data_IF_453954450603
#
_entry.id   IF_453954450603
#
_cell.length_a   1.000
_cell.length_b   1.000
_cell.length_c   1.000
_cell.angle_alpha   90.00
_cell.angle_beta   90.00
_cell.angle_gamma   90.00
#
_symmetry.space_group_name_H-M   'P 1'
#
loop_
_entity.id
_entity.type
_entity.pdbx_description
1 polymer ?
#
# COMPACT_ATOMS: atom_id res chain seq x y z
N UNK A 1 -27.62 -22.02 -11.94
CA UNK A 1 -26.53 -21.28 -10.63
C UNK A 1 -25.49 -22.39 -10.08
N UNK A 2 -24.34 -22.18 -10.83
CA UNK A 2 -23.44 -23.57 -9.88
C UNK A 2 -23.25 -23.17 -7.95
N UNK A 3 -23.58 -24.21 -7.90
CA UNK A 3 -24.01 -24.75 -5.85
C UNK A 3 -22.21 -25.00 -5.61
N UNK A 4 -22.14 -24.03 -5.09
CA UNK A 4 -20.50 -23.60 -4.51
C UNK A 4 -20.50 -24.25 -3.44
N UNK A 5 -21.13 -25.42 -2.44
CA UNK A 5 -21.22 -26.24 -1.25
C UNK A 5 -21.24 -27.44 -1.67
N UNK A 6 -20.45 -28.29 -2.77
CA UNK A 6 -19.77 -29.58 -2.35
C UNK A 6 -18.20 -28.98 -1.88
N UNK A 7 -18.58 -29.58 -0.58
CA UNK A 7 -16.94 -29.68 -0.37
C UNK A 7 -16.59 -30.54 -0.84
N UNK A 8 -15.75 -30.36 -2.09
CA UNK A 8 -15.06 -31.07 -3.04
C UNK A 8 -13.54 -31.65 -1.95
N UNK A 9 -13.15 -33.07 -1.88
CA UNK A 9 -12.48 -33.80 -0.71
C UNK A 9 -10.75 -33.06 -1.27
N UNK A 10 -10.70 -32.33 -0.41
CA UNK A 10 -9.03 -31.51 -0.65
C UNK A 10 -8.47 -32.58 -0.98
N UNK A 11 -7.16 -32.68 -2.45
CA UNK A 11 -6.29 -33.48 -2.57
C UNK A 11 -5.07 -32.80 -1.99
N UNK A 12 -4.88 -33.59 -0.38
CA UNK A 12 -3.52 -33.05 0.53
C UNK A 12 -2.12 -33.66 -0.39
N UNK A 13 -1.13 -32.97 -0.02
CA UNK A 13 -0.13 -33.43 -1.33
C UNK A 13 0.59 -32.47 -2.17
N UNK A 14 -0.59 -31.67 -2.57
CA UNK A 14 -0.65 -30.56 -3.46
C UNK A 14 -0.27 -29.38 -3.22
N UNK A 15 0.82 -28.71 -4.06
CA UNK A 15 0.68 -27.12 -3.60
C UNK A 15 -0.81 -26.05 -3.65
N UNK A 16 -1.83 -26.70 -4.23
CA UNK A 16 -3.12 -26.34 -4.24
C UNK A 16 -3.78 -26.64 -2.90
N UNK A 17 -3.70 -27.22 -2.47
CA UNK A 17 -4.17 -28.06 -1.07
C UNK A 17 -3.71 -26.40 -0.04
N UNK A 18 -2.15 -26.71 0.36
CA UNK A 18 -1.43 -25.41 0.59
C UNK A 18 -2.08 -24.31 0.62
N UNK A 19 -1.95 -23.51 -0.76
CA UNK A 19 -2.43 -22.56 -1.03
C UNK A 19 -3.35 -21.37 -0.86
N UNK A 20 -4.51 -22.34 -1.89
CA UNK A 20 -6.15 -22.32 -1.75
C UNK A 20 -7.02 -22.79 -0.42
N UNK A 21 -6.57 -23.75 -0.44
CA UNK A 21 -7.62 -24.55 0.90
C UNK A 21 -7.16 -24.37 1.92
N UNK A 22 -5.60 -23.83 2.17
CA UNK A 22 -4.99 -23.74 3.85
C UNK A 22 -4.49 -24.67 4.43
N UNK A 23 -4.42 -26.15 4.25
CA UNK A 23 -4.22 -27.12 4.45
C UNK A 23 -2.80 -27.26 4.88
N UNK A 24 -2.42 -27.71 6.25
CA UNK A 24 -1.55 -27.36 6.83
C UNK A 24 -0.94 -28.45 7.44
N UNK A 25 -1.05 -30.12 6.61
CA UNK A 25 -0.29 -31.23 6.98
C UNK A 25 0.85 -31.29 6.19
N UNK A 26 1.26 -32.47 7.02
CA UNK A 26 2.67 -32.46 6.72
C UNK A 26 3.13 -32.52 4.96
N UNK A 27 1.94 -33.91 4.32
CA UNK A 27 2.16 -34.00 2.79
C UNK A 27 1.96 -32.38 2.27
N UNK A 28 1.65 -31.83 2.22
CA UNK A 28 0.72 -30.33 1.39
C UNK A 28 1.96 -29.56 2.14
N UNK A 29 2.95 -29.85 3.07
CA UNK A 29 4.05 -28.85 3.52
C UNK A 29 5.15 -29.38 3.03
N UNK A 30 5.75 -30.33 2.70
CA UNK A 30 6.61 -30.85 1.60
C UNK A 30 6.47 -30.53 0.47
N UNK A 31 5.02 -30.86 -0.06
CA UNK A 31 4.47 -30.04 -1.62
C UNK A 31 5.03 -28.48 -1.91
N UNK A 32 4.88 -27.62 -1.21
CA UNK A 32 5.47 -26.64 -1.00
C UNK A 32 6.67 -26.23 -0.88
N UNK A 33 7.31 -26.78 0.14
CA UNK A 33 8.94 -26.96 0.30
C UNK A 33 9.85 -26.98 -1.30
N UNK A 34 9.37 -28.64 -1.99
CA UNK A 34 9.54 -29.14 -3.25
C UNK A 34 9.24 -28.41 -4.19
N UNK A 35 7.90 -27.78 -4.38
CA UNK A 35 7.97 -26.42 -5.15
C UNK A 35 8.90 -25.26 -5.02
N UNK A 36 8.91 -25.15 -4.11
CA UNK A 36 9.84 -23.16 -3.70
C UNK A 36 11.45 -24.10 -3.94
N UNK A 37 12.33 -25.36 -3.59
CA UNK A 37 13.15 -25.66 -4.15
C UNK A 37 13.24 -25.97 -5.40
N UNK A 38 12.31 -26.38 -6.26
CA UNK A 38 12.67 -26.59 -7.53
C UNK A 38 12.66 -25.37 -8.48
N UNK A 39 11.65 -24.36 -8.00
CA UNK A 39 11.06 -22.85 -8.09
C UNK A 39 13.06 -21.95 -8.45
N UNK A 40 13.77 -22.33 -6.59
CA UNK A 40 14.88 -21.91 -6.69
C UNK A 40 15.78 -22.66 -7.70
N UNK A 41 15.86 -23.33 -8.24
CA UNK A 41 17.11 -24.46 -8.95
C UNK A 41 16.50 -24.24 -10.19
N UNK A 42 15.30 -23.63 -10.73
CA UNK A 42 15.30 -22.78 -11.92
C UNK A 42 15.60 -21.66 -11.95
N UNK A 43 15.59 -20.81 -11.31
CA UNK A 43 16.07 -19.47 -11.39
C UNK A 43 17.80 -19.16 -11.20
N UNK A 44 18.28 -20.41 -10.62
CA UNK A 44 20.07 -20.45 -10.52
C UNK A 44 20.11 -21.41 -12.41
N UNK A 45 19.68 -21.89 -13.07
CA UNK A 45 19.67 -22.83 -13.94
C UNK A 45 19.57 -21.69 -15.49
N UNK A 46 18.20 -21.04 -15.14
CA UNK A 46 17.68 -20.32 -16.53
C UNK A 46 18.21 -18.91 -15.85
N UNK A 47 19.02 -18.58 -15.02
CA UNK A 47 20.05 -17.52 -15.13
C UNK A 47 21.55 -17.67 -16.10
N UNK A 48 21.24 -17.69 -17.40
CA UNK A 48 21.91 -17.28 -17.96
C UNK A 48 22.34 -15.96 -17.40
N UNK A 49 23.46 -15.89 -17.17
CA UNK A 49 24.59 -14.72 -17.21
C UNK A 49 24.71 -14.05 -18.47
N UNK A 50 23.80 -13.39 -18.82
CA UNK A 50 23.85 -12.51 -20.32
C UNK A 50 24.11 -11.48 -19.64
N UNK A 51 25.45 -10.71 -20.53
CA UNK A 51 26.15 -10.01 -20.03
C UNK A 51 24.84 -8.38 -19.21
N UNK A 52 25.39 -7.52 -18.53
CA UNK A 52 24.66 -6.33 -18.15
C UNK A 52 24.18 -6.12 -19.07
N UNK A 53 22.76 -6.00 -19.45
CA UNK A 53 21.76 -5.79 -20.20
C UNK A 53 21.90 -3.84 -20.53
N UNK A 54 22.07 -3.87 -22.31
CA UNK A 54 22.73 -2.42 -22.25
C UNK A 54 21.25 -1.31 -21.46
N UNK A 55 21.30 -0.60 -20.65
CA UNK A 55 20.81 0.45 -19.84
C UNK A 55 19.35 1.21 -21.02
N UNK A 56 18.67 1.07 -20.48
CA UNK A 56 17.55 1.89 -21.07
C UNK A 56 17.68 3.44 -20.68
N UNK A 57 18.64 4.29 -21.10
CA UNK A 57 18.19 5.63 -21.34
C UNK A 57 16.80 6.56 -21.58
N UNK A 58 16.81 7.38 -20.98
CA UNK A 58 15.90 8.11 -20.27
C UNK A 58 14.42 7.70 -19.99
N UNK A 59 14.71 6.77 -19.10
CA UNK A 59 13.99 6.33 -18.03
C UNK A 59 13.96 6.52 -16.72
N UNK A 60 12.80 6.34 -15.73
CA UNK A 60 13.00 6.29 -14.57
C UNK A 60 14.09 5.30 -14.05
N UNK A 61 14.15 4.13 -14.64
CA UNK A 61 15.11 3.23 -13.97
C UNK A 61 16.32 3.50 -14.21
N UNK A 62 16.77 3.82 -15.55
CA UNK A 62 17.86 4.68 -16.41
C UNK A 62 18.85 5.25 -15.13
N UNK A 63 17.53 6.39 -14.68
CA UNK A 63 18.34 7.49 -13.66
C UNK A 63 18.59 6.96 -11.95
N UNK A 64 17.57 6.03 -11.95
CA UNK A 64 17.13 5.84 -10.00
C UNK A 64 18.33 4.95 -10.40
N UNK A 65 17.78 3.45 -10.53
CA UNK A 65 18.44 1.99 -10.32
C UNK A 65 19.47 2.08 -10.73
N UNK A 66 19.96 2.57 -11.85
CA UNK A 66 21.60 2.49 -12.38
C UNK A 66 22.47 3.71 -12.35
N UNK A 67 22.03 4.34 -11.68
CA UNK A 67 22.37 5.96 -11.32
C UNK A 67 22.65 7.00 -12.90
N UNK A 68 22.76 6.66 -13.66
CA UNK A 68 23.01 7.07 -14.77
C UNK A 68 22.52 8.43 -14.67
N UNK A 69 23.17 9.48 -15.65
CA UNK A 69 23.16 11.29 -14.93
C UNK A 69 23.29 11.69 -16.58
N UNK A 70 23.52 11.17 -17.60
CA UNK A 70 23.53 12.11 -18.99
C UNK A 70 22.22 12.88 -19.34
N UNK A 71 21.95 13.84 -20.02
CA UNK A 71 20.93 14.58 -20.61
C UNK A 71 20.02 13.83 -20.47
N UNK A 72 19.94 12.78 -21.54
CA UNK A 72 18.14 12.32 -21.22
C UNK A 72 17.73 11.99 -20.27
N UNK A 73 18.68 11.01 -19.28
CA UNK A 73 17.96 10.56 -18.06
C UNK A 73 17.58 11.37 -17.58
N UNK A 74 18.48 12.85 -17.49
CA UNK A 74 18.58 13.82 -16.32
C UNK A 74 16.95 14.84 -16.75
N UNK A 75 16.90 15.19 -18.18
CA UNK A 75 15.88 15.61 -18.80
C UNK A 75 14.46 14.56 -18.58
N UNK A 76 14.24 13.39 -18.69
CA UNK A 76 13.24 12.60 -18.04
C UNK A 76 12.81 12.92 -16.77
N UNK A 77 13.93 13.05 -15.41
CA UNK A 77 13.67 13.27 -14.59
C UNK A 77 13.18 14.94 -14.04
N UNK A 78 13.59 15.25 -14.74
CA UNK A 78 12.97 17.19 -15.08
C UNK A 78 11.90 16.68 -15.30
N UNK A 79 11.09 16.37 -16.73
CA UNK A 79 10.05 16.64 -17.15
C UNK A 79 8.73 15.78 -15.69
N UNK A 80 9.26 14.64 -15.56
CA UNK A 80 8.85 13.85 -14.99
C UNK A 80 8.67 14.59 -12.91
N UNK A 81 9.40 15.48 -12.84
CA UNK A 81 9.10 15.95 -11.57
C UNK A 81 8.46 16.85 -11.67
N UNK A 82 8.04 17.49 -13.01
CA UNK A 82 7.20 18.79 -13.12
C UNK A 82 5.69 18.40 -13.81
N UNK A 83 5.92 17.03 -13.94
CA UNK A 83 4.68 16.67 -14.14
C UNK A 83 3.75 16.02 -12.95
N UNK A 84 4.63 15.44 -11.89
CA UNK A 84 3.97 14.75 -11.04
C UNK A 84 4.25 16.61 -9.67
N UNK A 85 4.37 17.44 -9.72
CA UNK A 85 4.32 18.89 -9.09
C UNK A 85 2.83 19.58 -9.79
N UNK A 86 2.98 19.04 -11.17
CA UNK A 86 1.56 19.78 -11.69
C UNK A 86 0.45 19.11 -11.40
N UNK A 87 0.21 17.75 -11.48
CA UNK A 87 -0.64 16.92 -10.66
C UNK A 87 -0.88 16.73 -9.76
N UNK A 88 0.14 17.20 -8.35
CA UNK A 88 -0.05 17.19 -7.12
C UNK A 88 -1.06 19.09 -6.95
N UNK A 89 -0.89 19.90 -7.79
CA UNK A 89 -1.46 21.24 -7.43
C UNK A 89 -3.29 20.81 -8.19
N UNK A 90 -3.11 19.47 -9.22
CA UNK A 90 -4.65 19.68 -9.75
C UNK A 90 -5.14 18.27 -8.93
N UNK A 91 -4.60 17.51 -7.84
CA UNK A 91 -4.94 16.37 -7.10
C UNK A 91 -5.94 17.15 -6.04
N UNK A 92 -7.46 17.36 -6.84
CA UNK A 92 -8.52 17.33 -5.61
C UNK A 92 -8.46 16.26 -5.16
N UNK A 93 -7.88 15.64 -3.95
CA UNK A 93 -7.91 14.58 -3.03
C UNK A 93 -8.35 15.35 -1.79
N UNK A 94 -8.68 14.31 -0.50
CA UNK A 94 -9.08 14.38 0.52
C UNK A 94 -7.27 14.91 1.09
N UNK A 95 -7.47 16.37 1.83
CA UNK A 95 -6.32 16.59 2.80
C UNK A 95 -5.69 15.60 3.18
N UNK A 96 -4.11 15.12 2.82
CA UNK A 96 -3.27 14.45 3.31
C UNK A 96 -3.48 14.96 5.18
N UNK A 97 -4.35 13.75 5.56
CA UNK A 97 -4.53 13.93 7.05
C UNK A 97 -3.77 14.85 7.86
N UNK A 98 -4.27 16.15 7.75
CA UNK A 98 -3.02 16.59 8.92
C UNK A 98 -3.52 16.14 10.32
N UNK A 99 -2.24 16.06 11.41
CA UNK A 99 -2.56 15.54 12.39
C UNK A 99 -3.39 17.00 13.62
N UNK A 100 -3.68 18.32 12.97
CA UNK A 100 -4.58 18.94 13.67
C UNK A 100 -5.88 19.62 13.06
N UNK A 101 -6.80 19.89 13.66
CA UNK A 101 -7.84 20.37 13.28
C UNK A 101 -8.03 21.85 13.47
N UNK A 102 -7.99 22.62 12.22
CA UNK A 102 -8.03 23.89 12.35
C UNK A 102 -9.29 24.47 12.48
N UNK A 103 -9.59 25.16 13.06
CA UNK A 103 -10.57 26.13 13.54
C UNK A 103 -9.92 27.62 13.30
N UNK A 104 -11.24 28.88 12.55
CA UNK A 104 -11.67 29.59 12.26
C UNK A 104 -11.93 30.85 13.06
N UNK A 105 -11.80 31.20 13.60
CA UNK A 105 -12.77 32.07 14.63
C UNK A 105 -12.31 32.97 14.29
N UNK A 106 -14.11 33.98 13.24
CA UNK A 106 -14.24 35.45 12.80
C UNK A 106 -13.82 36.34 14.44
N UNK A 107 -12.73 36.93 13.70
CA UNK A 107 -13.17 38.04 15.13
C UNK A 107 -13.53 39.36 14.93
N UNK A 108 -14.40 40.01 14.86
CA UNK A 108 -14.76 41.43 14.76
C UNK A 108 -13.53 42.80 14.52
N UNK A 109 -13.18 42.77 13.10
CA UNK A 109 -12.36 43.81 13.21
C UNK A 109 -11.02 43.30 12.89
N UNK A 110 -10.85 42.14 12.18
CA UNK A 110 -9.60 41.28 11.90
C UNK A 110 -9.26 40.09 11.08
N UNK A 111 -8.00 39.62 10.79
CA UNK A 111 -7.62 38.60 10.11
C UNK A 111 -8.25 37.54 11.28
N UNK A 112 -9.11 36.42 10.91
CA UNK A 112 -9.67 34.98 11.63
C UNK A 112 -8.21 34.74 12.79
N UNK A 113 -8.84 34.55 13.58
CA UNK A 113 -7.73 33.60 14.63
C UNK A 113 -7.58 32.23 14.51
N UNK A 114 -6.35 31.34 14.13
CA UNK A 114 -6.02 30.27 13.75
C UNK A 114 -5.87 29.48 14.75
N UNK A 115 -7.34 28.70 15.62
CA UNK A 115 -7.40 28.06 16.85
C UNK A 115 -7.07 26.69 16.44
N UNK A 116 -5.72 25.71 16.80
CA UNK A 116 -5.18 24.62 16.93
C UNK A 116 -6.39 23.47 18.15
N UNK A 117 -6.64 22.85 17.55
CA UNK A 117 -7.24 21.54 18.71
C UNK A 117 -5.89 20.53 18.30
N UNK A 118 -5.28 20.54 19.42
CA UNK A 118 -4.87 19.03 19.25
C UNK A 118 -5.53 17.42 19.11
N UNK A 119 -5.74 16.58 18.61
CA UNK A 119 -6.28 15.92 18.56
C UNK A 119 -6.18 14.67 19.26
N UNK A 120 -6.91 14.61 20.19
CA UNK A 120 -6.22 13.35 21.61
C UNK A 120 -6.51 12.13 20.77
N UNK A 121 -5.52 11.13 20.98
CA UNK A 121 -5.68 9.39 20.54
C UNK A 121 -6.44 8.92 21.82
N UNK A 122 -7.55 9.28 22.24
CA UNK A 122 -8.47 8.62 23.14
C UNK A 122 -9.36 7.26 22.69
N UNK A 123 -8.91 6.09 22.99
CA UNK A 123 -9.39 4.73 22.58
C UNK A 123 -11.19 4.79 22.27
N UNK A 124 -11.80 4.12 21.42
CA UNK A 124 -12.99 4.58 21.46
C UNK A 124 -13.93 5.66 20.56
N UNK A 125 -12.88 6.71 20.28
CA UNK A 125 -13.24 7.66 19.19
C UNK A 125 -12.94 7.58 18.02
N UNK A 126 -14.31 8.40 17.47
CA UNK A 126 -13.60 8.40 15.41
C UNK A 126 -12.28 8.56 15.42
N UNK A 127 -11.72 9.95 16.20
CA UNK A 127 -10.17 10.20 15.82
C UNK A 127 -9.50 8.96 16.19
N UNK A 128 -9.24 8.28 17.23
CA UNK A 128 -8.63 7.23 17.27
C UNK A 128 -8.69 5.92 16.16
N UNK A 129 -9.72 5.68 15.51
CA UNK A 129 -9.87 4.89 14.68
C UNK A 129 -9.50 5.13 13.90
N UNK A 130 -10.00 6.86 13.07
CA UNK A 130 -9.32 7.53 11.94
C UNK A 130 -7.33 7.30 12.17
N UNK A 131 -6.92 7.37 12.95
CA UNK A 131 -5.90 7.14 12.94
C UNK A 131 -4.67 5.65 13.29
N UNK A 132 -6.05 4.75 12.82
CA UNK A 132 -5.53 2.91 12.61
C UNK A 132 -5.17 2.64 13.99
N UNK A 133 -5.90 3.00 15.18
CA UNK A 133 -6.12 2.25 16.24
C UNK A 133 -7.18 1.37 15.66
N UNK A 134 -6.39 -0.41 16.70
CA UNK A 134 -7.44 -1.54 15.80
C UNK A 134 -7.84 -2.07 17.31
N UNK A 135 -7.93 -1.64 18.04
CA UNK A 135 -8.40 -2.10 19.80
C UNK A 135 -10.03 -2.17 19.25
N UNK A 136 -10.51 -3.09 20.34
CA UNK A 136 -12.27 -3.39 20.48
C UNK A 136 -13.05 -2.12 20.35
N UNK A 137 -12.53 -1.34 21.23
CA UNK A 137 -13.54 -0.05 21.46
C UNK A 137 -13.83 0.60 20.17
N UNK A 138 -12.72 1.11 19.27
CA UNK A 138 -11.97 2.02 18.11
C UNK A 138 -13.00 0.84 17.09
N UNK A 139 -12.66 -0.07 16.87
CA UNK A 139 -13.50 -0.79 16.06
C UNK A 139 -15.11 -1.15 16.12
N UNK A 140 -15.44 -0.71 17.32
CA UNK A 140 -17.19 -0.90 17.29
C UNK A 140 -17.41 0.71 17.30
N UNK A 141 -16.94 1.41 18.67
CA UNK A 141 -17.17 3.20 18.45
C UNK A 141 -17.13 3.67 18.18
N UNK A 142 -15.50 3.62 18.12
CA UNK A 142 -14.86 4.69 16.97
C UNK A 142 -14.96 4.26 15.52
N UNK A 143 -15.20 3.51 15.52
CA UNK A 143 -15.44 3.18 14.06
C UNK A 143 -17.46 4.25 13.08
N UNK A 144 -18.06 3.72 14.36
CA UNK A 144 -19.39 4.19 14.05
C UNK A 144 -19.79 5.46 14.05
N UNK A 145 -18.94 6.29 14.98
CA UNK A 145 -18.47 7.83 15.50
C UNK A 145 -17.98 8.15 14.28
N UNK A 146 -17.35 7.62 13.55
CA UNK A 146 -16.81 7.95 12.28
C UNK A 146 -17.23 7.67 11.23
N UNK A 147 -18.45 6.78 11.12
CA UNK A 147 -18.97 6.73 9.74
C UNK A 147 -20.42 7.06 9.94
N UNK A 148 -20.65 7.82 11.48
CA UNK A 148 -22.01 9.32 11.23
C UNK A 148 -20.96 10.56 10.78
N UNK A 149 -19.77 10.92 10.90
CA UNK A 149 -19.06 11.96 10.33
C UNK A 149 -19.33 12.28 9.22
N UNK A 150 -18.81 11.58 8.40
CA UNK A 150 -18.68 10.86 6.75
C UNK A 150 -19.92 10.70 6.27
N UNK A 151 -21.52 11.02 6.73
CA UNK A 151 -22.80 11.06 6.40
C UNK A 151 -23.24 12.17 6.42
#
# INVERSE_FOLDING_TARGET
MRNQNLIKSVTHGTLSGYKHYKCRCELCRMARYEYETQAREKRKIGFVLVGPKPIKHGTAGGYGYHKCRCDECSGYMQEYRRKRREQSLTRIGPPRKRFRKVQYIAVHNGPPIELYTEKKRECGTAEAYSFGCTCSLCMTQGRNEYLKEIR
#
